data_IF_399176196306
#
_entry.id   IF_399176196306
#
_cell.length_a   1.000
_cell.length_b   1.000
_cell.length_c   1.000
_cell.angle_alpha   90.00
_cell.angle_beta   90.00
_cell.angle_gamma   90.00
#
_symmetry.space_group_name_H-M   'P 1'
#
loop_
_entity.id
_entity.type
_entity.pdbx_description
1 polymer ?
#
# COMPACT_ATOMS: atom_id res chain seq x y z
N UNK A 1 -40.53 -22.51 -7.16
CA UNK A 1 -40.19 -21.18 -6.27
C UNK A 1 -39.94 -21.31 -4.83
N UNK A 2 -38.70 -20.76 -4.72
CA UNK A 2 -38.47 -20.01 -3.81
C UNK A 2 -36.46 -19.80 -3.39
N UNK A 3 -36.38 -18.52 -4.52
CA UNK A 3 -34.71 -18.29 -3.87
C UNK A 3 -34.64 -17.76 -2.90
N UNK A 4 -33.80 -17.53 -1.69
CA UNK A 4 -33.58 -16.65 -0.74
C UNK A 4 -32.75 -17.03 0.73
N UNK A 5 -31.57 -17.79 0.15
CA UNK A 5 -30.88 -17.77 1.26
C UNK A 5 -29.52 -17.83 1.08
N UNK A 6 -29.39 -16.71 0.19
CA UNK A 6 -27.75 -16.34 -0.32
C UNK A 6 -27.47 -14.75 -0.20
N UNK A 7 -28.04 -14.04 0.78
CA UNK A 7 -27.92 -12.67 0.80
C UNK A 7 -27.31 -12.31 1.85
N UNK A 8 -26.35 -13.56 2.67
CA UNK A 8 -25.56 -12.91 3.83
C UNK A 8 -24.28 -13.23 4.13
N UNK A 9 -23.56 -13.08 2.38
CA UNK A 9 -22.00 -13.30 2.44
C UNK A 9 -21.64 -12.56 1.24
N UNK A 10 -22.51 -10.85 1.24
CA UNK A 10 -22.09 -10.23 0.22
C UNK A 10 -21.95 -8.72 1.57
N UNK A 11 -21.12 -8.68 2.10
CA UNK A 11 -21.06 -7.31 2.75
C UNK A 11 -19.21 -6.93 3.72
N UNK A 12 -18.40 -7.95 3.04
CA UNK A 12 -17.09 -8.10 3.05
C UNK A 12 -16.42 -7.24 1.62
N UNK A 13 -16.82 -6.32 0.88
CA UNK A 13 -16.18 -6.13 -0.70
C UNK A 13 -16.60 -5.22 -0.78
N UNK A 14 -16.92 -3.81 0.13
CA UNK A 14 -17.18 -2.25 -0.71
C UNK A 14 -16.53 -1.64 0.48
N UNK A 15 -15.52 -2.25 1.18
CA UNK A 15 -14.32 -1.30 2.18
C UNK A 15 -13.47 -0.75 1.22
N UNK A 16 -12.78 -1.53 -0.05
CA UNK A 16 -11.92 -0.40 -1.14
C UNK A 16 -12.17 0.63 -1.52
N UNK A 17 -13.00 0.73 -1.92
CA UNK A 17 -13.87 1.76 -2.94
C UNK A 17 -13.59 3.15 -2.37
N UNK A 18 -14.11 3.48 -1.18
CA UNK A 18 -13.53 4.78 -0.58
C UNK A 18 -12.34 5.37 -0.26
N UNK A 19 -11.38 4.27 -0.58
CA UNK A 19 -9.35 4.97 -0.69
C UNK A 19 -9.45 5.35 -1.85
N UNK A 20 -9.90 5.29 -2.85
CA UNK A 20 -10.13 5.10 -4.44
C UNK A 20 -10.39 7.24 -4.56
N UNK A 21 -11.44 7.33 -4.25
CA UNK A 21 -12.04 8.83 -4.43
C UNK A 21 -10.44 9.59 -3.89
N UNK A 22 -9.75 9.29 -2.87
CA UNK A 22 -8.98 10.37 -2.49
C UNK A 22 -8.02 10.63 -2.96
N UNK A 23 -7.02 9.24 -3.72
CA UNK A 23 -6.34 9.38 -4.65
C UNK A 23 -6.77 10.28 -6.22
N UNK A 24 -8.16 10.71 -6.49
CA UNK A 24 -8.65 11.17 -7.67
C UNK A 24 -7.84 13.00 -7.53
N UNK A 25 -8.22 13.34 -5.77
CA UNK A 25 -7.87 14.61 -5.87
C UNK A 25 -6.41 15.23 -5.77
N UNK A 26 -5.37 14.55 -5.92
CA UNK A 26 -3.56 14.46 -5.72
C UNK A 26 -3.40 13.81 -7.57
N UNK A 27 -4.12 13.64 -8.64
CA UNK A 27 -3.98 12.74 -9.65
C UNK A 27 -3.98 13.54 -10.79
N UNK A 28 -3.85 14.77 -10.96
CA UNK A 28 -3.99 15.34 -11.79
C UNK A 28 -2.37 15.57 -12.27
N UNK A 29 -2.07 14.76 -13.20
CA UNK A 29 -0.71 14.36 -13.84
C UNK A 29 -0.73 12.69 -14.53
N UNK A 30 -1.83 13.27 -15.71
CA UNK A 30 -1.77 12.04 -16.77
C UNK A 30 -0.61 11.01 -17.03
N UNK A 31 -0.93 9.94 -16.86
CA UNK A 31 0.11 9.36 -16.77
C UNK A 31 0.92 8.68 -18.06
N UNK A 32 1.92 9.69 -18.83
CA UNK A 32 2.73 9.69 -19.88
C UNK A 32 3.93 9.51 -19.48
N UNK A 33 4.74 8.81 -17.78
CA UNK A 33 5.49 9.10 -17.09
C UNK A 33 6.51 8.02 -17.03
N UNK A 34 7.71 8.60 -17.29
CA UNK A 34 9.12 6.68 -17.72
C UNK A 34 9.18 6.09 -16.39
N UNK A 35 8.16 6.65 -15.06
CA UNK A 35 7.83 5.54 -14.14
C UNK A 35 6.68 5.65 -13.32
N UNK A 36 5.66 4.41 -13.81
CA UNK A 36 4.30 4.39 -13.52
C UNK A 36 3.85 4.52 -11.66
N UNK A 37 3.30 5.43 -11.67
CA UNK A 37 3.00 6.23 -10.19
C UNK A 37 2.11 4.93 -9.50
N UNK A 38 1.42 4.60 -10.05
CA UNK A 38 0.28 3.78 -9.53
C UNK A 38 0.98 2.12 -8.84
N UNK A 39 1.79 2.06 -9.99
CA UNK A 39 2.95 0.85 -9.59
C UNK A 39 3.87 0.99 -8.36
N UNK A 40 4.24 1.96 -8.14
CA UNK A 40 4.96 2.54 -6.63
C UNK A 40 4.38 1.95 -5.79
N UNK A 41 3.25 2.26 -5.79
CA UNK A 41 2.05 2.09 -4.27
C UNK A 41 1.86 0.44 -3.79
N UNK A 42 1.32 0.07 -5.55
CA UNK A 42 0.95 -1.20 -4.97
C UNK A 42 1.97 -2.21 -4.77
N UNK A 43 3.37 -2.25 -5.20
CA UNK A 43 4.67 -2.83 -4.85
C UNK A 43 5.04 -2.28 -3.51
N UNK A 44 4.79 -0.94 -3.12
CA UNK A 44 5.08 -0.75 -1.31
C UNK A 44 4.11 -1.44 -0.62
N UNK A 45 2.83 -1.30 -0.83
CA UNK A 45 1.91 -2.49 -0.37
C UNK A 45 2.10 -4.14 -0.41
N UNK A 46 2.44 -4.56 -1.20
CA UNK A 46 3.27 -5.57 -1.36
C UNK A 46 4.13 -6.13 -0.30
N UNK A 47 5.64 -5.02 -0.40
CA UNK A 47 7.02 -5.17 0.43
C UNK A 47 5.97 -4.77 1.74
N UNK A 48 5.51 -4.28 2.11
CA UNK A 48 5.12 -4.45 3.90
C UNK A 48 4.04 -5.29 4.19
N UNK A 49 3.42 -5.73 3.77
CA UNK A 49 2.31 -6.83 3.39
C UNK A 49 2.90 -8.54 3.77
N UNK A 50 3.74 -8.40 2.51
CA UNK A 50 5.21 -9.45 2.79
C UNK A 50 5.69 -9.31 4.12
N UNK A 51 5.48 -8.69 4.85
CA UNK A 51 6.32 -8.45 6.29
C UNK A 51 5.96 -9.19 7.14
N UNK A 52 6.90 -10.24 7.92
CA UNK A 52 6.36 -11.16 8.83
C UNK A 52 5.86 -10.88 9.98
N UNK A 53 4.38 -11.11 9.92
CA UNK A 53 3.41 -10.82 11.63
C UNK A 53 2.79 -9.90 10.65
N UNK A 54 2.71 -8.81 9.89
CA UNK A 54 2.06 -7.67 9.14
C UNK A 54 0.71 -8.99 9.04
N UNK A 55 -0.10 -8.14 10.03
CA UNK A 55 -1.82 -8.35 9.55
C UNK A 55 -2.72 -7.31 9.54
N UNK A 56 -2.27 -6.03 9.20
CA UNK A 56 -2.95 -4.45 9.14
C UNK A 56 -1.83 -3.39 8.62
N UNK A 57 -2.32 -2.67 8.04
CA UNK A 57 -1.40 -1.27 7.66
C UNK A 57 -2.03 -0.18 7.20
N UNK A 58 -1.98 0.87 7.58
CA UNK A 58 -2.53 2.24 6.93
C UNK A 58 -1.47 3.32 7.01
N UNK A 59 -1.34 3.93 5.76
CA UNK A 59 -0.49 4.72 5.13
C UNK A 59 -0.81 5.91 5.20
N UNK A 60 0.12 6.73 6.08
CA UNK A 60 -0.11 8.33 6.60
C UNK A 60 0.98 9.40 5.92
N UNK A 61 1.90 9.36 5.09
CA UNK A 61 2.62 10.22 4.47
C UNK A 61 3.07 9.38 3.01
N UNK A 62 3.31 10.50 2.09
CA UNK A 62 3.81 9.87 0.90
C UNK A 62 4.81 11.75 0.35
N UNK A 63 5.17 11.30 -0.13
CA UNK A 63 6.27 11.98 -1.15
C UNK A 63 7.17 11.50 -1.87
N UNK A 64 7.65 12.27 -3.13
CA UNK A 64 8.86 12.10 -4.04
C UNK A 64 9.60 12.54 -3.38
N UNK A 65 11.15 11.72 -3.40
CA UNK A 65 12.79 11.91 -2.95
C UNK A 65 13.44 12.04 -4.30
N UNK A 66 13.05 11.95 -5.51
CA UNK A 66 13.76 12.26 -6.35
C UNK A 66 13.27 11.76 -7.94
N UNK A 67 13.95 12.12 -8.94
CA UNK A 67 13.11 11.21 -9.93
C UNK A 67 12.87 9.75 -10.17
N UNK A 68 11.49 9.77 -10.20
CA UNK A 68 10.97 7.84 -9.94
C UNK A 68 11.74 6.93 -8.73
N UNK A 69 12.15 7.93 -7.95
CA UNK A 69 12.05 7.70 -6.28
C UNK A 69 10.92 8.31 -5.73
N UNK A 70 10.25 7.05 -4.81
CA UNK A 70 9.20 7.70 -3.90
C UNK A 70 9.26 6.98 -2.23
N UNK A 71 9.04 8.01 -1.59
CA UNK A 71 8.87 7.29 0.08
C UNK A 71 7.34 7.77 0.40
N UNK A 72 7.38 6.53 1.49
CA UNK A 72 5.86 5.92 2.00
C UNK A 72 6.02 6.25 3.51
N UNK A 73 5.55 6.36 4.35
CA UNK A 73 5.63 6.30 5.89
C UNK A 73 4.03 5.99 6.24
N UNK A 74 3.73 5.07 7.50
CA UNK A 74 2.75 4.48 8.00
C UNK A 74 2.87 3.82 9.46
N UNK A 75 2.03 3.04 9.67
CA UNK A 75 1.75 2.33 10.52
C UNK A 75 1.50 0.53 10.11
N UNK A 76 1.97 -0.57 10.71
CA UNK A 76 1.94 -1.85 10.33
C UNK A 76 1.64 -2.42 11.81
N UNK A 77 0.19 -2.79 11.99
CA UNK A 77 -0.01 -4.26 13.30
C UNK A 77 0.45 -5.22 12.69
N UNK A 78 1.74 -5.37 14.00
CA UNK A 78 2.10 -6.64 13.71
C UNK A 78 1.87 -8.34 14.82
N UNK A 79 1.46 -9.24 14.44
CA UNK A 79 1.03 -9.87 15.24
C UNK A 79 2.11 -10.98 16.20
N UNK A 80 2.45 -10.85 17.72
CA UNK A 80 3.58 -11.35 18.39
C UNK A 80 2.72 -12.34 19.34
N UNK A 81 3.78 -12.96 20.29
CA UNK A 81 2.83 -13.94 20.92
C UNK A 81 2.69 -12.95 22.51
N UNK A 82 2.64 -11.67 21.99
CA UNK A 82 1.69 -11.25 23.39
C UNK A 82 0.18 -10.40 22.68
N UNK A 83 0.24 -9.94 21.41
CA UNK A 83 -1.22 -9.77 21.21
C UNK A 83 -0.62 -8.86 19.76
N UNK A 84 -1.37 -7.77 19.21
CA UNK A 84 -0.63 -6.51 17.96
C UNK A 84 0.09 -5.55 18.54
N UNK A 85 1.04 -5.78 17.71
CA UNK A 85 1.96 -4.65 18.59
C UNK A 85 1.79 -3.41 17.12
N UNK A 86 1.40 -2.04 17.05
CA UNK A 86 2.03 -1.02 16.41
C UNK A 86 2.68 -0.82 15.77
N UNK A 87 3.71 -1.01 15.01
CA UNK A 87 5.10 -0.13 14.30
C UNK A 87 5.05 1.21 13.17
N UNK A 88 5.52 1.76 13.43
CA UNK A 88 5.95 3.14 12.68
C UNK A 88 6.65 2.34 11.67
N UNK A 89 6.80 2.70 10.33
CA UNK A 89 7.76 2.62 9.24
C UNK A 89 7.43 3.12 7.86
N UNK A 90 8.75 3.20 7.58
CA UNK A 90 9.19 4.27 6.27
C UNK A 90 9.77 3.34 5.58
N UNK A 91 9.23 3.40 3.90
CA UNK A 91 9.62 2.98 2.98
C UNK A 91 9.82 3.51 2.19
N UNK A 92 11.40 3.31 1.18
CA UNK A 92 11.30 4.47 -0.03
C UNK A 92 11.54 2.72 -0.84
N UNK A 93 11.74 3.65 -2.08
CA UNK A 93 11.22 2.09 -3.21
C UNK A 93 11.61 3.25 -4.51
N UNK A 94 12.55 2.40 -5.35
CA UNK A 94 12.67 3.18 -6.75
C UNK A 94 12.56 2.57 -8.40
N UNK A 95 11.91 3.27 -8.95
CA UNK A 95 12.45 2.10 -10.57
C UNK A 95 13.65 2.26 -10.84
N UNK A 96 13.54 0.32 -11.50
CA UNK A 96 14.87 0.16 -11.74
C UNK A 96 14.13 0.24 -13.35
N UNK A 97 14.81 1.22 -14.24
CA UNK A 97 14.80 1.49 -15.89
C UNK A 97 15.32 0.33 -16.43
N UNK A 98 15.95 -0.74 -16.28
CA UNK A 98 16.42 -1.56 -16.94
C UNK A 98 15.71 -3.17 -16.78
N UNK A 99 14.90 -3.04 -15.36
CA UNK A 99 14.11 -4.19 -15.11
C UNK A 99 12.60 -3.97 -15.29
N UNK A 100 12.47 -2.71 -15.57
CA UNK A 100 11.04 -2.28 -15.74
C UNK A 100 10.09 -1.89 -14.40
N UNK A 101 10.94 -1.98 -13.46
CA UNK A 101 9.65 -2.66 -12.09
C UNK A 101 10.47 -1.78 -11.01
N UNK A 102 9.45 -1.61 -9.59
CA UNK A 102 9.83 -0.82 -8.94
C UNK A 102 10.16 -1.52 -7.25
N UNK A 103 10.98 -1.43 -7.14
CA UNK A 103 12.14 -1.79 -5.95
C UNK A 103 12.32 -1.53 -4.99
N UNK A 104 12.33 -2.48 -4.13
CA UNK A 104 13.32 -1.44 -2.60
C UNK A 104 14.25 -0.80 -2.36
N UNK A 105 14.33 0.45 -2.28
CA UNK A 105 15.71 1.04 -1.42
C UNK A 105 16.03 0.46 -0.21
N UNK A 106 14.96 1.06 0.79
CA UNK A 106 14.74 0.98 2.16
C UNK A 106 13.70 0.62 2.52
N UNK A 107 13.71 -0.31 3.79
CA UNK A 107 12.24 -0.04 4.96
C UNK A 107 12.99 -0.07 6.14
N UNK A 108 12.46 1.24 6.81
CA UNK A 108 12.63 0.96 8.07
C UNK A 108 10.99 0.74 9.23
N UNK A 109 11.38 -0.06 10.19
CA UNK A 109 10.05 -0.35 11.17
C UNK A 109 10.62 -0.50 12.52
N UNK A 110 10.35 0.36 13.46
CA UNK A 110 10.79 0.85 14.62
C UNK A 110 9.81 -0.06 15.80
N UNK A 111 10.36 -1.04 15.71
CA UNK A 111 10.38 -2.26 17.52
C UNK A 111 10.18 -1.02 18.46
#
# INVERSE_FOLDING_TARGET
MNWGANIARTVAFVAPLAGLTLLMGFGERLDDDTCPQSLAFEKSQQIVEERPGVVDMAWRDFRWVDDCRFALGGYADIATDRGVDRTDFELVVAFDPQTHRWQQISLSMTQ
#
